data_IF_863606283294
#
_entry.id   IF_863606283294
#
_cell.length_a   1.000
_cell.length_b   1.000
_cell.length_c   1.000
_cell.angle_alpha   90.00
_cell.angle_beta   90.00
_cell.angle_gamma   90.00
#
_symmetry.space_group_name_H-M   'P 1'
#
loop_
_entity.id
_entity.type
_entity.pdbx_description
1 polymer ?
#
# COMPACT_ATOMS: atom_id res chain seq x y z
N UNK A 1 -14.80 -15.02 -28.63
CA UNK A 1 -14.70 -14.23 -27.69
C UNK A 1 -13.72 -12.99 -27.90
N UNK A 2 -14.66 -11.46 -28.46
CA UNK A 2 -13.69 -11.06 -28.83
C UNK A 2 -12.55 -10.55 -26.90
N UNK A 3 -11.52 -10.55 -27.43
CA UNK A 3 -10.40 -10.39 -26.45
C UNK A 3 -10.58 -8.22 -25.88
N UNK A 4 -10.77 -7.52 -24.69
CA UNK A 4 -11.17 -6.18 -24.68
C UNK A 4 -9.86 -5.64 -24.61
N UNK A 5 -9.54 -4.76 -26.20
CA UNK A 5 -8.19 -4.16 -26.44
C UNK A 5 -8.09 -3.09 -25.19
N UNK A 6 -6.82 -3.42 -24.54
CA UNK A 6 -6.49 -2.39 -23.50
C UNK A 6 -6.06 -1.51 -23.82
N UNK A 7 -6.76 -0.50 -23.53
CA UNK A 7 -6.83 1.26 -24.43
C UNK A 7 -4.96 1.51 -23.27
N UNK A 8 -4.03 2.36 -24.09
CA UNK A 8 -3.06 3.14 -23.43
C UNK A 8 -3.37 3.70 -22.48
N UNK A 9 -3.05 3.93 -20.82
CA UNK A 9 -3.17 4.74 -19.88
C UNK A 9 -3.06 6.59 -20.12
N UNK A 10 -3.73 7.22 -19.73
CA UNK A 10 -3.85 8.07 -19.51
C UNK A 10 -3.97 9.34 -18.45
N UNK A 11 -3.69 10.55 -18.44
CA UNK A 11 -3.35 11.51 -16.85
C UNK A 11 -4.39 10.83 -16.48
N UNK A 12 -5.85 10.71 -17.11
CA UNK A 12 -6.91 10.51 -16.04
C UNK A 12 -7.24 9.16 -15.39
N UNK A 13 -6.02 8.64 -15.78
CA UNK A 13 -5.93 7.04 -15.10
C UNK A 13 -5.38 7.02 -14.00
N UNK A 14 -4.79 8.18 -13.28
CA UNK A 14 -4.47 8.70 -12.11
C UNK A 14 -5.26 9.18 -11.20
N UNK A 15 -6.19 9.27 -11.59
CA UNK A 15 -7.47 9.87 -10.39
C UNK A 15 -8.52 8.69 -10.51
N UNK A 16 -9.42 8.80 -9.59
CA UNK A 16 -10.49 8.14 -9.26
C UNK A 16 -11.48 8.04 -10.34
N UNK A 17 -11.82 6.71 -10.65
CA UNK A 17 -12.78 6.36 -11.86
C UNK A 17 -14.41 6.67 -10.78
N UNK A 18 -15.24 7.69 -11.44
CA UNK A 18 -16.13 7.63 -10.94
C UNK A 18 -16.97 6.61 -11.14
N UNK A 19 -17.27 5.98 -11.94
CA UNK A 19 -18.14 4.51 -12.56
C UNK A 19 -17.31 3.08 -12.25
N UNK A 20 -16.15 3.52 -11.22
CA UNK A 20 -15.52 1.72 -11.02
C UNK A 20 -16.26 1.26 -10.12
N UNK A 21 -16.98 0.05 -9.71
CA UNK A 21 -17.66 -0.39 -8.50
C UNK A 21 -16.26 -0.38 -7.97
N UNK A 22 -15.31 -0.55 -7.45
CA UNK A 22 -14.28 -0.97 -7.03
C UNK A 22 -12.87 -0.77 -7.50
N UNK A 23 -12.25 0.51 -6.74
CA UNK A 23 -10.87 0.86 -7.09
C UNK A 23 -9.89 0.57 -6.09
N UNK A 24 -8.41 0.79 -6.16
CA UNK A 24 -7.45 0.81 -5.37
C UNK A 24 -6.09 0.73 -5.70
N UNK A 25 -5.30 1.49 -4.48
CA UNK A 25 -3.76 2.62 -4.96
C UNK A 25 -3.02 1.45 -3.74
N UNK A 26 -1.89 1.34 -3.91
CA UNK A 26 -0.65 0.69 -3.01
C UNK A 26 0.55 1.06 -3.64
N UNK A 27 0.91 1.74 -2.53
CA UNK A 27 2.31 2.44 -2.55
C UNK A 27 3.24 1.77 -1.69
N UNK A 28 4.37 1.44 -2.06
CA UNK A 28 5.18 0.92 -0.80
C UNK A 28 6.88 1.19 -1.41
N UNK A 29 7.76 1.70 -0.31
CA UNK A 29 8.90 1.87 -0.50
C UNK A 29 10.03 1.13 0.22
N UNK A 30 11.11 0.88 0.13
CA UNK A 30 11.74 0.26 1.24
C UNK A 30 13.53 1.15 1.14
N UNK A 31 13.68 1.79 2.22
CA UNK A 31 15.31 1.85 2.50
C UNK A 31 16.29 1.31 1.50
N UNK A 32 17.39 2.34 1.20
CA UNK A 32 18.53 1.26 0.11
C UNK A 32 19.16 0.81 0.83
N UNK A 33 19.51 0.42 2.27
CA UNK A 33 19.93 -0.71 3.00
C UNK A 33 19.22 -1.44 3.49
N UNK A 34 17.84 -1.29 2.84
CA UNK A 34 16.61 -2.34 3.58
C UNK A 34 16.56 -2.36 4.66
N UNK A 35 16.74 -1.41 5.79
CA UNK A 35 16.66 -1.76 7.23
C UNK A 35 14.84 -0.87 7.64
N UNK A 36 14.78 -0.68 6.93
CA UNK A 36 13.23 0.12 6.96
C UNK A 36 12.21 0.06 5.80
N UNK A 37 11.27 0.28 5.70
CA UNK A 37 10.18 0.30 4.61
C UNK A 37 9.06 0.73 5.40
N UNK A 38 7.80 1.21 3.77
CA UNK A 38 6.80 1.62 4.34
C UNK A 38 5.59 0.82 3.45
N UNK A 39 4.48 0.55 3.55
CA UNK A 39 3.26 0.25 3.08
C UNK A 39 2.12 0.86 2.84
N UNK A 40 1.36 1.84 2.22
CA UNK A 40 0.29 2.31 2.30
C UNK A 40 -0.71 1.65 1.12
N UNK A 41 -2.08 1.32 1.51
CA UNK A 41 -3.21 0.88 0.72
C UNK A 41 -4.21 2.08 1.19
N UNK A 42 -4.90 1.85 0.22
CA UNK A 42 -6.48 2.76 0.37
C UNK A 42 -7.18 2.04 -1.06
N UNK A 43 -8.44 0.89 -0.40
CA UNK A 43 -9.46 0.67 -1.63
C UNK A 43 -10.61 1.45 -1.29
N UNK A 44 -11.46 1.78 -2.61
CA UNK A 44 -12.55 2.07 -2.33
C UNK A 44 -13.73 1.41 -2.97
N UNK A 45 -14.78 0.74 -2.29
CA UNK A 45 -16.14 0.33 -2.53
C UNK A 45 -17.09 1.16 -2.21
N UNK A 46 -17.44 1.70 -3.76
CA UNK A 46 -18.51 2.67 -3.66
C UNK A 46 -18.42 4.34 -3.01
N UNK A 47 -19.23 4.36 -2.04
CA UNK A 47 -19.14 5.67 -1.01
C UNK A 47 -17.60 5.10 -0.02
N UNK A 48 -17.15 3.62 0.22
CA UNK A 48 -16.76 2.74 1.18
C UNK A 48 -15.36 3.07 0.97
N UNK A 49 -14.42 2.99 1.98
CA UNK A 49 -12.99 3.08 2.03
C UNK A 49 -12.12 1.93 3.07
N UNK A 50 -11.51 1.20 2.48
CA UNK A 50 -10.67 0.19 3.49
C UNK A 50 -8.87 1.23 3.21
N UNK A 51 -8.11 1.57 4.44
CA UNK A 51 -7.28 2.41 4.32
C UNK A 51 -6.53 1.40 5.54
N UNK A 52 -5.02 1.56 5.01
CA UNK A 52 -4.02 0.45 5.85
C UNK A 52 -2.40 1.21 5.57
N UNK A 53 -1.58 1.40 6.60
CA UNK A 53 -0.63 1.77 6.38
C UNK A 53 0.48 0.15 7.31
N UNK A 54 1.82 0.24 6.83
CA UNK A 54 2.70 -0.05 7.63
C UNK A 54 4.05 0.04 7.21
N UNK A 55 4.79 0.26 8.92
CA UNK A 55 6.06 0.66 9.00
C UNK A 55 6.58 -0.60 9.79
N UNK A 56 7.65 -1.20 8.67
CA UNK A 56 8.83 -1.65 8.87
C UNK A 56 9.92 -1.50 9.54
N UNK A 57 10.64 -1.80 10.07
CA UNK A 57 12.14 -1.58 10.77
C UNK A 57 12.25 -3.01 11.05
N UNK A 58 14.15 -3.01 11.23
CA UNK A 58 14.80 -4.00 10.97
C UNK A 58 15.03 -3.91 12.93
N UNK A 59 14.51 -4.97 13.46
CA UNK A 59 14.83 -4.90 15.22
C UNK A 59 13.34 -4.43 16.01
N UNK A 60 12.98 -3.81 15.03
CA UNK A 60 11.80 -2.84 15.82
C UNK A 60 10.17 -3.65 15.42
N UNK A 61 9.07 -3.53 16.66
CA UNK A 61 7.95 -3.98 16.34
C UNK A 61 7.50 -3.39 15.28
N UNK A 62 6.35 -4.22 14.18
CA UNK A 62 5.83 -3.67 12.96
C UNK A 62 4.59 -2.33 13.52
N UNK A 63 5.15 -1.35 12.80
CA UNK A 63 3.38 -0.59 13.25
C UNK A 63 2.75 -0.70 11.93
N UNK A 64 1.66 -0.55 13.00
CA UNK A 64 0.06 -1.06 11.74
C UNK A 64 -1.16 -0.16 12.27
N UNK A 65 -1.16 0.68 10.74
CA UNK A 65 -2.26 1.54 11.18
C UNK A 65 -4.00 0.84 9.67
N UNK A 66 -4.73 1.13 10.02
CA UNK A 66 -5.89 0.67 9.72
C UNK A 66 -7.22 1.55 9.57
N UNK A 67 -7.78 1.74 8.94
CA UNK A 67 -9.11 2.16 9.13
C UNK A 67 -10.13 1.50 8.05
N UNK A 68 -11.37 0.70 8.40
CA UNK A 68 -11.91 -0.26 7.77
C UNK A 68 -13.24 0.47 7.61
N UNK A 69 -13.60 0.14 6.55
CA UNK A 69 -15.49 0.28 6.03
C UNK A 69 -15.83 1.94 6.27
N UNK A 70 -14.52 2.94 6.08
CA UNK A 70 -14.79 4.18 6.23
C UNK A 70 -16.08 4.91 5.24
N UNK A 71 -15.94 5.94 6.02
CA UNK A 71 -16.93 6.88 5.19
C UNK A 71 -17.03 8.28 4.57
N UNK A 72 -16.25 8.64 5.47
CA UNK A 72 -15.29 10.36 5.10
C UNK A 72 -14.12 10.21 4.38
N UNK A 73 -14.40 9.77 2.73
CA UNK A 73 -13.95 10.16 1.69
C UNK A 73 -13.71 11.53 1.00
N UNK A 74 -13.24 12.38 1.14
CA UNK A 74 -13.24 13.45 0.64
C UNK A 74 -12.73 13.65 -0.85
N UNK A 75 -12.99 14.79 -1.65
CA UNK A 75 -12.55 15.13 -2.58
C UNK A 75 -10.55 14.58 -2.94
N UNK A 76 -10.57 13.95 -4.21
CA UNK A 76 -9.53 13.29 -4.50
C UNK A 76 -9.28 11.81 -3.44
N UNK A 77 -8.28 12.08 -2.93
CA UNK A 77 -7.60 10.75 -1.64
C UNK A 77 -7.76 10.93 -0.53
N UNK A 78 -8.35 12.06 0.08
CA UNK A 78 -8.49 12.92 1.50
C UNK A 78 -9.47 11.60 1.84
N UNK A 79 -8.92 11.13 3.06
CA UNK A 79 -9.73 10.53 4.56
C UNK A 79 -9.70 11.03 5.60
N UNK A 80 -10.87 10.99 6.16
CA UNK A 80 -10.41 12.35 7.09
C UNK A 80 -11.55 11.38 8.51
N UNK A 81 -11.31 9.91 9.08
CA UNK A 81 -12.31 9.40 10.20
C UNK A 81 -11.55 10.23 11.41
N UNK A 82 -12.97 9.87 12.30
CA UNK A 82 -11.92 10.59 13.88
C UNK A 82 -10.53 10.25 14.34
N UNK A 83 -10.25 9.71 14.61
CA UNK A 83 -8.91 9.66 14.90
C UNK A 83 -7.48 9.38 13.40
N UNK A 84 -7.82 9.66 12.21
CA UNK A 84 -6.84 9.78 11.65
C UNK A 84 -7.10 10.84 10.35
N UNK A 85 -6.21 11.12 9.60
CA UNK A 85 -6.12 12.09 8.59
C UNK A 85 -4.91 11.43 7.18
N UNK A 86 -5.52 11.13 6.47
CA UNK A 86 -4.42 10.65 5.47
C UNK A 86 -5.08 11.29 4.07
N UNK A 87 -3.55 12.49 3.25
CA UNK A 87 -4.38 12.62 2.32
C UNK A 87 -3.46 12.00 1.06
N UNK A 88 -3.89 11.92 -0.26
CA UNK A 88 -2.36 10.98 -1.25
C UNK A 88 -3.21 12.07 -2.69
N UNK A 89 -2.27 12.33 -2.83
CA UNK A 89 -2.34 13.68 -4.05
C UNK A 89 -1.29 12.78 -5.52
N UNK A 90 -1.85 13.22 -6.49
CA UNK A 90 -1.22 12.68 -8.27
C UNK A 90 -0.66 14.41 -8.37
N UNK A 91 1.12 14.69 -7.75
CA UNK A 91 1.21 15.80 -8.38
C UNK A 91 1.74 15.99 -9.29
N UNK A 92 2.24 14.99 -10.45
CA UNK A 92 2.62 14.82 -12.04
C UNK A 92 2.12 13.56 -12.32
N UNK A 93 1.12 13.12 -13.06
CA UNK A 93 0.46 12.26 -13.43
C UNK A 93 1.63 11.43 -14.21
N UNK A 94 2.24 9.83 -13.51
CA UNK A 94 2.55 9.13 -13.79
C UNK A 94 3.96 9.18 -13.17
N UNK A 95 4.93 10.66 -12.74
CA UNK A 95 5.67 10.71 -12.29
C UNK A 95 5.82 11.24 -10.82
N UNK A 96 4.63 11.56 -10.17
CA UNK A 96 4.62 12.21 -8.71
C UNK A 96 3.71 12.05 -7.99
N UNK A 97 3.73 11.58 -6.72
CA UNK A 97 2.82 10.98 -5.99
C UNK A 97 3.54 11.71 -4.39
N UNK A 98 2.72 12.92 -3.12
CA UNK A 98 2.67 12.75 -2.40
C UNK A 98 1.49 12.12 -1.74
N UNK A 99 2.59 11.20 -0.55
CA UNK A 99 1.35 10.90 0.27
C UNK A 99 1.32 10.89 1.98
N UNK A 100 1.01 11.57 2.33
CA UNK A 100 0.67 12.07 3.85
C UNK A 100 -0.35 11.68 4.91
N UNK A 101 -0.16 11.22 6.36
CA UNK A 101 -0.77 10.69 7.12
C UNK A 101 -0.65 10.93 8.34
N UNK A 102 -1.63 10.86 9.49
CA UNK A 102 -1.51 11.69 10.97
C UNK A 102 -2.19 10.74 11.41
N UNK A 103 -1.88 9.49 11.97
CA UNK A 103 -2.99 8.57 12.91
C UNK A 103 -2.28 7.65 14.03
N UNK A 104 -3.29 6.65 14.81
CA UNK A 104 -2.56 6.53 15.75
C UNK A 104 -2.06 4.86 15.23
N UNK A 105 -1.07 4.13 15.18
CA UNK A 105 -0.85 3.11 15.02
C UNK A 105 -0.02 1.98 15.99
N UNK A 106 -0.44 0.89 15.64
CA UNK A 106 -0.38 -0.13 16.67
C UNK A 106 0.98 -0.73 16.52
N UNK A 107 1.85 -1.01 17.33
CA UNK A 107 3.00 -1.85 17.81
C UNK A 107 2.64 -3.35 17.65
N UNK A 108 3.41 -3.86 16.94
CA UNK A 108 3.01 -5.90 16.79
C UNK A 108 4.38 -6.43 16.80
N UNK A 109 4.34 -6.94 18.17
CA UNK A 109 5.76 -7.83 17.80
C UNK A 109 5.66 -9.04 16.92
N UNK A 110 4.29 -9.57 16.46
CA UNK A 110 4.23 -10.22 15.37
C UNK A 110 3.31 -9.68 14.13
N UNK A 111 3.70 -9.34 13.06
CA UNK A 111 2.99 -8.71 12.46
C UNK A 111 2.01 -9.52 11.68
N UNK A 112 1.81 -10.96 11.83
CA UNK A 112 0.64 -11.49 11.65
C UNK A 112 -0.30 -11.49 12.36
N UNK A 113 -0.26 -10.36 13.71
CA UNK A 113 -1.34 -9.49 14.42
C UNK A 113 -2.16 -8.80 13.77
N UNK A 114 -1.48 -8.12 12.49
CA UNK A 114 -2.60 -7.54 12.05
C UNK A 114 -3.81 -7.76 11.13
N UNK A 115 -3.69 -9.16 10.89
CA UNK A 115 -4.07 -9.86 9.90
C UNK A 115 -5.59 -10.31 10.85
N UNK A 116 -5.59 -10.17 12.30
CA UNK A 116 -6.67 -10.41 13.30
C UNK A 116 -7.26 -9.49 13.98
N UNK A 117 -6.94 -9.28 15.35
CA UNK A 117 -7.14 -7.75 15.78
C UNK A 117 -6.28 -6.73 16.51
N UNK A 118 -5.03 -6.71 15.07
CA UNK A 118 -3.87 -5.66 16.00
C UNK A 118 -4.18 -5.48 16.96
N UNK A 119 -3.79 -6.27 18.03
CA UNK A 119 -3.46 -5.55 19.30
C UNK A 119 -2.33 -5.28 20.05
N UNK A 120 -1.85 -4.35 20.69
CA UNK A 120 -0.38 -3.57 20.82
C UNK A 120 -0.62 -2.44 21.42
N UNK A 121 0.63 -1.83 21.48
CA UNK A 121 0.51 -0.43 21.90
C UNK A 121 0.36 0.40 21.26
N UNK A 122 -0.77 1.10 21.52
CA UNK A 122 -0.84 2.60 20.15
C UNK A 122 -0.40 3.80 20.54
N UNK A 123 0.37 4.06 19.43
CA UNK A 123 1.09 5.07 19.59
C UNK A 123 1.14 5.89 18.14
N UNK A 124 1.44 7.44 18.52
CA UNK A 124 1.18 8.21 17.29
C UNK A 124 2.15 8.10 16.35
N UNK A 125 1.33 8.43 15.16
CA UNK A 125 2.65 8.38 13.73
C UNK A 125 2.00 9.95 12.78
N UNK A 126 2.91 10.11 12.64
CA UNK A 126 2.97 10.79 11.02
C UNK A 126 3.87 10.57 10.38
N UNK A 127 3.68 10.58 9.06
CA UNK A 127 4.55 10.32 7.71
C UNK A 127 3.99 10.92 6.57
N UNK A 128 5.31 11.48 6.01
CA UNK A 128 5.31 12.18 4.39
C UNK A 128 6.15 11.34 3.40
N UNK A 129 5.44 10.69 2.41
CA UNK A 129 6.39 9.95 1.48
C UNK A 129 6.37 10.56 0.12
N UNK A 130 7.00 11.19 -0.34
CA UNK A 130 7.02 11.75 -1.90
C UNK A 130 7.91 10.19 -2.68
N UNK A 131 6.51 10.03 -4.07
CA UNK A 131 7.33 8.98 -4.70
C UNK A 131 7.29 9.21 -6.14
N UNK A 132 8.41 9.15 -6.48
CA UNK A 132 8.93 9.76 -7.72
C UNK A 132 8.82 8.58 -8.87
N UNK A 133 8.38 8.50 -10.26
CA UNK A 133 8.87 7.60 -11.14
C UNK A 133 10.13 7.15 -11.64
N UNK A 134 10.58 5.71 -11.78
CA UNK A 134 11.83 5.56 -12.63
C UNK A 134 11.58 5.02 -13.59
N UNK A 135 10.37 4.37 -13.78
CA UNK A 135 9.95 4.17 -15.15
C UNK A 135 8.77 4.42 -15.17
N UNK A 136 8.40 3.78 -16.70
CA UNK A 136 6.80 4.18 -17.53
C UNK A 136 6.21 3.04 -16.72
N UNK A 137 4.45 3.35 -16.16
CA UNK A 137 3.45 2.51 -16.04
C UNK A 137 3.30 1.35 -16.85
N UNK A 138 3.31 -0.36 -16.62
CA UNK A 138 3.18 -1.02 -17.08
C UNK A 138 1.75 -1.48 -16.84
N UNK A 139 0.94 -1.84 -17.92
CA UNK A 139 -0.40 -2.35 -17.47
C UNK A 139 0.04 -3.33 -17.07
N UNK A 140 -1.40 -4.01 -15.99
CA UNK A 140 -1.34 -5.19 -15.48
C UNK A 140 -2.61 -6.40 -16.72
N UNK A 141 -2.15 -7.43 -16.58
CA UNK A 141 -3.03 -8.12 -17.36
C UNK A 141 -3.17 -8.78 -16.78
N UNK A 142 -4.90 -9.30 -16.27
CA UNK A 142 -5.39 -10.31 -15.64
C UNK A 142 -4.97 -11.37 -16.22
N UNK A 143 -4.19 -12.17 -17.33
CA UNK A 143 -4.17 -13.43 -17.71
C UNK A 143 -2.63 -13.70 -17.45
N UNK A 144 -2.07 -12.85 -16.86
CA UNK A 144 -0.80 -12.86 -16.15
C UNK A 144 -0.67 -13.38 -14.55
N UNK A 145 -0.67 -14.86 -14.51
CA UNK A 145 -0.61 -15.44 -13.21
C UNK A 145 0.19 -14.79 -12.15
N UNK A 146 1.56 -13.57 -12.52
CA UNK A 146 2.62 -12.75 -11.73
C UNK A 146 1.74 -11.66 -11.55
N UNK A 147 0.39 -11.67 -12.02
CA UNK A 147 -0.32 -9.67 -12.54
C UNK A 147 -0.38 -9.97 -10.54
N UNK A 148 -0.42 -8.83 -10.27
CA UNK A 148 -0.90 -8.36 -9.07
C UNK A 148 -2.36 -7.81 -9.12
N UNK A 149 -2.70 -7.88 -10.08
CA UNK A 149 -4.68 -7.26 -10.05
C UNK A 149 -5.19 -8.54 -10.03
N UNK A 150 -6.70 -8.12 -9.77
CA UNK A 150 -7.36 -9.44 -9.55
C UNK A 150 -7.77 -10.04 -11.27
N UNK A 151 -9.22 -11.09 -10.77
CA UNK A 151 -9.28 -11.61 -12.42
C UNK A 151 -10.34 -10.41 -13.54
N UNK A 152 -11.14 -10.21 -12.29
CA UNK A 152 -12.14 -9.04 -12.73
C UNK A 152 -12.11 -8.02 -12.60
N UNK A 153 -10.52 -7.13 -12.53
CA UNK A 153 -10.29 -5.89 -12.73
C UNK A 153 -10.63 -5.18 -14.08
N UNK A 154 -10.95 -4.14 -13.97
CA UNK A 154 -11.42 -3.40 -15.98
C UNK A 154 -10.10 -3.16 -16.03
N UNK A 155 -8.96 -2.58 -15.41
CA UNK A 155 -7.96 -1.94 -15.36
C UNK A 155 -7.19 -1.59 -14.48
N UNK A 156 -5.89 -1.31 -14.87
CA UNK A 156 -4.78 -1.29 -13.24
C UNK A 156 -3.44 -1.61 -14.69
N UNK A 157 -2.58 -0.78 -13.73
CA UNK A 157 -0.72 -0.69 -14.01
C UNK A 157 -0.27 -0.81 -12.46
N UNK A 158 0.91 -1.53 -12.93
CA UNK A 158 2.29 -1.33 -12.05
C UNK A 158 3.31 -0.16 -12.28
N UNK A 159 3.91 0.58 -11.43
CA UNK A 159 5.11 1.78 -11.59
C UNK A 159 6.24 1.71 -10.89
N UNK A 160 7.10 1.40 -11.30
CA UNK A 160 8.82 1.37 -10.50
C UNK A 160 9.30 2.84 -10.21
N UNK A 161 9.26 2.69 -8.99
CA UNK A 161 9.75 4.12 -8.84
C UNK A 161 10.80 4.41 -7.32
N UNK A 162 10.95 5.35 -7.28
CA UNK A 162 11.80 5.39 -5.55
C UNK A 162 10.95 6.25 -4.45
N UNK A 163 11.36 6.23 -3.42
CA UNK A 163 10.52 6.83 -2.05
C UNK A 163 11.31 7.95 -1.51
N UNK A 164 11.04 9.47 -0.97
CA UNK A 164 11.74 9.68 -0.72
C UNK A 164 10.85 9.90 0.93
N UNK A 165 11.03 9.08 1.80
CA UNK A 165 10.36 9.00 3.23
C UNK A 165 10.62 9.64 4.53
N UNK A 166 9.67 10.31 5.28
CA UNK A 166 9.70 11.21 6.53
C UNK A 166 8.92 10.06 7.13
N UNK A 167 9.11 9.95 8.66
CA UNK A 167 8.38 9.43 9.57
C UNK A 167 8.85 9.71 11.06
N UNK A 168 7.55 10.46 11.79
CA UNK A 168 7.47 10.90 12.78
C UNK A 168 7.10 9.78 13.88
N UNK A 169 8.05 9.49 14.75
CA UNK A 169 7.69 8.13 15.61
C UNK A 169 8.08 9.03 17.27
N UNK A 170 7.47 8.65 18.28
CA UNK A 170 7.32 8.82 19.23
C UNK A 170 8.70 8.89 19.92
N UNK A 171 9.71 7.83 19.45
CA UNK A 171 10.82 7.54 19.59
C UNK A 171 11.82 8.42 18.86
N UNK A 172 11.44 9.21 17.88
CA UNK A 172 12.17 10.41 17.16
C UNK A 172 11.74 9.94 15.12
N UNK A 173 12.41 10.71 14.74
CA UNK A 173 11.92 10.93 13.03
C UNK A 173 12.88 9.63 12.37
N UNK A 174 12.30 8.89 11.41
CA UNK A 174 12.94 7.86 10.60
C UNK A 174 12.71 8.46 9.28
N UNK A 175 14.00 8.77 8.51
CA UNK A 175 14.01 9.31 7.20
C UNK A 175 14.99 8.56 6.39
N UNK A 176 14.05 8.05 4.95
CA UNK A 176 15.04 6.96 4.41
C UNK A 176 14.63 7.20 2.95
N UNK A 177 15.24 7.33 1.95
CA UNK A 177 15.61 7.20 0.41
C UNK A 177 15.67 5.76 -0.14
N UNK A 178 14.69 4.97 -1.37
CA UNK A 178 14.87 4.00 -2.04
C UNK A 178 14.14 3.76 -2.72
N UNK A 179 14.58 2.32 -3.29
CA UNK A 179 13.24 1.67 -4.16
C UNK A 179 11.92 1.89 -4.03
N UNK A 180 11.00 2.26 -4.60
CA UNK A 180 9.50 1.87 -4.76
C UNK A 180 8.98 0.95 -5.39
N UNK A 181 7.12 0.71 -5.58
CA UNK A 181 6.68 0.47 -6.78
C UNK A 181 5.11 0.94 -6.23
N UNK A 182 4.34 1.33 -7.11
CA UNK A 182 2.90 1.65 -6.91
C UNK A 182 2.05 0.96 -8.01
N UNK A 183 1.00 0.37 -7.18
CA UNK A 183 -0.17 -0.29 -8.25
C UNK A 183 -1.10 0.64 -8.02
N UNK A 184 -2.28 0.64 -9.50
CA UNK A 184 -3.31 1.41 -9.14
C UNK A 184 -4.69 0.41 -10.07
N UNK A 185 -5.56 -0.20 -9.44
CA UNK A 185 -6.16 -1.31 -10.05
C UNK A 185 -7.82 -0.93 -10.43
N UNK A 186 -9.03 -0.53 -10.85
CA UNK A 186 -10.20 -0.17 -11.17
C UNK A 186 -11.13 -1.17 -11.80
N UNK A 187 -12.53 -1.06 -11.65
CA UNK A 187 -13.12 -1.85 -12.45
C UNK A 187 -13.97 -2.87 -12.21
N UNK A 188 -13.12 -3.77 -10.68
CA UNK A 188 -13.62 -5.24 -10.47
C UNK A 188 -14.86 -4.87 -9.59
N UNK A 189 -15.90 -5.47 -9.41
CA UNK A 189 -16.99 -5.32 -8.28
C UNK A 189 -16.10 -6.17 -7.08
N UNK A 190 -14.82 -7.00 -6.77
CA UNK A 190 -14.60 -7.49 -6.27
C UNK A 190 -13.13 -7.01 -6.14
N UNK A 191 -12.04 -6.53 -5.20
CA UNK A 191 -10.71 -6.38 -5.28
C UNK A 191 -10.01 -8.12 -4.87
N UNK A 192 -9.04 -8.37 -4.42
CA UNK A 192 -8.96 -9.54 -4.11
C UNK A 192 -7.96 -9.23 -2.97
N UNK A 193 -8.58 -9.47 -1.68
CA UNK A 193 -7.78 -9.06 -0.24
C UNK A 193 -7.06 -9.67 0.06
N UNK A 194 -5.66 -10.44 -1.09
CA UNK A 194 -4.70 -11.08 -0.80
C UNK A 194 -3.96 -10.43 -2.15
N UNK A 195 -2.98 -9.78 -1.37
CA UNK A 195 -1.60 -9.25 -2.58
C UNK A 195 -0.61 -9.62 -1.38
N UNK A 196 0.18 -10.69 -2.07
CA UNK A 196 1.51 -10.12 -1.95
C UNK A 196 2.51 -9.84 -2.88
N UNK A 197 2.43 -8.35 -2.20
CA UNK A 197 3.29 -7.08 -3.02
C UNK A 197 4.89 -7.35 -2.68
N UNK A 198 5.89 -7.70 -3.35
CA UNK A 198 7.23 -7.85 -3.40
C UNK A 198 7.32 -6.31 -3.76
N UNK A 199 8.28 -6.29 -2.49
CA UNK A 199 9.04 -5.02 -2.84
C UNK A 199 10.40 -4.90 -3.53
N UNK A 200 9.91 -4.80 -5.14
CA UNK A 200 10.60 -5.29 -5.98
C UNK A 200 12.54 -5.33 -5.94
N UNK A 201 12.93 -5.02 -5.25
CA UNK A 201 14.55 -5.10 -5.53
C UNK A 201 15.04 -5.37 -4.34
N UNK A 202 14.20 -5.74 -3.20
CA UNK A 202 14.45 -5.93 -1.43
C UNK A 202 15.07 -7.05 -1.41
N UNK A 203 13.09 -8.25 -1.61
CA UNK A 203 12.80 -9.20 -1.31
C UNK A 203 12.35 -8.94 0.16
N UNK A 204 12.51 -7.84 0.50
CA UNK A 204 11.42 -7.69 1.77
C UNK A 204 9.67 -7.81 1.02
N UNK A 205 8.89 -7.84 2.12
CA UNK A 205 7.71 -8.02 1.44
C UNK A 205 6.62 -7.59 2.65
N UNK A 206 5.82 -6.11 2.01
CA UNK A 206 5.31 -5.30 3.17
C UNK A 206 3.49 -7.06 3.71
N UNK A 207 3.60 -6.98 4.96
CA UNK A 207 2.21 -7.62 5.05
C UNK A 207 0.91 -6.76 4.59
N UNK A 208 0.25 -7.19 3.90
CA UNK A 208 -0.81 -6.80 3.32
C UNK A 208 -2.33 -7.29 3.57
N UNK A 209 -3.27 -6.15 4.24
CA UNK A 209 -4.35 -6.51 5.19
C UNK A 209 -5.28 -7.47 3.79
N UNK A 210 -6.16 -7.99 4.42
CA UNK A 210 -7.03 -8.66 3.93
C UNK A 210 -8.34 -8.64 3.96
N UNK A 211 -9.47 -8.32 3.66
CA UNK A 211 -10.51 -7.61 3.99
C UNK A 211 -11.25 -8.84 4.60
N UNK A 212 -10.92 -10.02 4.10
CA UNK A 212 -11.73 -11.52 4.33
C UNK A 212 -10.79 -12.57 5.40
N UNK A 213 -9.68 -11.98 5.87
CA UNK A 213 -9.66 -12.47 7.12
C UNK A 213 -9.22 -13.88 6.67
N UNK A 214 -9.21 -14.70 5.82
CA UNK A 214 -9.18 -16.32 5.54
C UNK A 214 -7.77 -16.67 4.58
N UNK A 215 -7.08 -16.67 4.77
CA UNK A 215 -5.85 -16.85 4.31
C UNK A 215 -4.98 -15.89 3.70
N UNK A 216 -4.12 -15.42 4.56
CA UNK A 216 -2.88 -14.75 4.58
C UNK A 216 -1.98 -15.85 4.52
N UNK A 217 -1.65 -15.66 3.20
CA UNK A 217 -0.12 -16.32 2.87
C UNK A 217 0.88 -16.43 3.48
N UNK A 218 0.79 -17.46 4.28
CA UNK A 218 1.75 -17.44 5.17
C UNK A 218 3.44 -17.41 4.95
N UNK A 219 3.72 -17.41 3.81
CA UNK A 219 5.06 -17.78 2.97
C UNK A 219 5.45 -16.03 3.11
N UNK A 220 4.29 -15.14 3.24
CA UNK A 220 4.12 -13.37 2.73
C UNK A 220 5.10 -13.16 4.03
N UNK A 221 4.25 -13.67 5.32
CA UNK A 221 4.54 -13.30 6.82
C UNK A 221 5.74 -13.47 7.30
N UNK A 222 5.83 -14.98 6.94
CA UNK A 222 6.99 -15.85 7.26
C UNK A 222 8.51 -14.96 6.56
N UNK A 223 8.66 -15.08 5.21
CA UNK A 223 9.54 -14.81 4.50
C UNK A 223 10.02 -13.04 5.34
N UNK A 224 8.81 -12.19 5.26
CA UNK A 224 9.30 -10.77 6.32
C UNK A 224 9.75 -10.83 7.50
N UNK A 225 8.87 -11.92 8.08
CA UNK A 225 9.29 -12.20 9.31
C UNK A 225 10.82 -12.82 9.56
N UNK A 226 10.85 -13.65 8.36
CA UNK A 226 12.38 -14.17 8.79
C UNK A 226 13.94 -12.98 8.30
N UNK A 227 13.08 -12.54 7.11
CA UNK A 227 14.27 -11.27 6.79
C UNK A 227 14.57 -10.49 8.11
N UNK A 228 13.57 -9.79 8.70
CA UNK A 228 13.68 -9.16 10.22
C UNK A 228 14.32 -9.63 11.00
N UNK A 229 14.24 -11.14 11.30
CA UNK A 229 14.91 -11.88 12.41
C UNK A 229 16.22 -12.64 11.78
N UNK A 230 16.91 -12.65 10.29
CA UNK A 230 18.00 -13.14 10.04
C UNK A 230 18.85 -12.16 9.87
N UNK A 231 18.43 -10.56 10.22
CA UNK A 231 19.70 -9.97 10.53
C UNK A 231 20.27 -9.64 11.29
N UNK A 232 19.80 -10.51 12.69
CA UNK A 232 20.18 -10.56 13.78
C UNK A 232 21.22 -11.92 14.41
N UNK A 233 21.78 -12.46 13.21
CA UNK A 233 22.61 -13.46 13.44
C UNK A 233 23.85 -13.70 13.06
#
# INVERSE_FOLDING_TARGET
MSIPSIRPLSESDETRHQNSPAEAWWWWGVSSDRRAGIYVGLELRGDRFDYWAGIVRVDEPYLYIEELDGTDLRDGLEIKPPEMWADHSCDIPFQQWSLGAEAHGVLLDDPSEAWNRAYGTLVPVTFDVEWYSSRKPQLIDARDVNAVAPPDAVGGYRQSGEVDCEIELATGVLHFVGPAERVHVWGGAYLPSSFAMPIAASGLRAPYRRSDAIHVDQVLTDRWWVNTKAANT
#
